data_IF_801892017014
#
_entry.id   IF_801892017014
#
_cell.length_a   1.000
_cell.length_b   1.000
_cell.length_c   1.000
_cell.angle_alpha   90.00
_cell.angle_beta   90.00
_cell.angle_gamma   90.00
#
_symmetry.space_group_name_H-M   'P 1'
#
loop_
_entity.id
_entity.type
_entity.pdbx_description
1 polymer ?
#
# COMPACT_ATOMS: atom_id res chain seq x y z
N UNK A 1 10.96 1.42 -4.15
CA UNK A 1 10.06 0.49 -3.99
C UNK A 1 11.27 -0.31 -3.01
N UNK A 2 10.41 -1.07 -1.91
CA UNK A 2 10.74 -2.22 -1.25
C UNK A 2 11.40 -3.71 -2.04
N UNK A 3 12.45 -4.39 -2.09
CA UNK A 3 12.61 -5.54 -2.79
C UNK A 3 12.43 -6.57 -2.02
N UNK A 4 10.80 -6.99 -0.94
CA UNK A 4 10.68 -7.86 -0.71
C UNK A 4 10.84 -9.25 -1.21
N UNK A 5 11.81 -9.86 -0.32
CA UNK A 5 12.11 -11.66 -1.13
C UNK A 5 11.02 -12.45 -1.75
N UNK A 6 9.87 -12.71 -0.89
CA UNK A 6 8.37 -13.29 -1.27
C UNK A 6 7.58 -11.89 -1.75
N UNK A 7 8.32 -11.45 -2.68
CA UNK A 7 7.01 -10.47 -3.51
C UNK A 7 6.29 -11.60 -4.47
N UNK A 8 5.38 -11.39 -4.83
CA UNK A 8 4.22 -12.16 -5.23
C UNK A 8 4.30 -11.45 -6.87
N UNK A 9 4.66 -9.71 -7.22
CA UNK A 9 4.54 -9.00 -8.19
C UNK A 9 6.40 -8.06 -8.21
N UNK A 10 7.01 -9.56 -7.95
CA UNK A 10 8.50 -8.70 -8.73
C UNK A 10 8.74 -8.45 -10.01
N UNK A 11 8.10 -8.38 -10.83
CA UNK A 11 8.33 -7.84 -12.22
C UNK A 11 7.83 -5.84 -11.46
N UNK A 12 7.02 -6.35 -9.99
CA UNK A 12 6.97 -4.74 -10.02
C UNK A 12 8.19 -3.51 -9.43
N UNK A 13 9.03 -4.52 -9.15
CA UNK A 13 10.56 -3.87 -8.41
C UNK A 13 11.10 -3.42 -9.55
N UNK A 14 11.19 -3.50 -10.74
CA UNK A 14 11.57 -2.48 -11.70
C UNK A 14 10.91 -1.71 -12.71
N UNK A 15 11.21 -0.93 -13.61
CA UNK A 15 10.52 -0.50 -14.58
C UNK A 15 9.76 -1.31 -15.63
N UNK A 16 8.45 -0.72 -15.51
CA UNK A 16 7.80 -1.91 -16.55
C UNK A 16 7.82 -1.17 -18.02
N UNK A 17 8.26 -0.02 -18.09
CA UNK A 17 8.15 0.31 -19.58
C UNK A 17 10.01 0.54 -19.81
N UNK A 18 9.95 -0.09 -21.32
CA UNK A 18 11.03 0.68 -22.20
C UNK A 18 10.59 2.27 -22.26
N UNK A 19 11.52 2.94 -22.92
CA UNK A 19 11.90 4.32 -23.00
C UNK A 19 11.12 4.84 -24.08
N UNK A 20 10.49 3.65 -25.15
CA UNK A 20 9.47 3.81 -26.47
C UNK A 20 8.36 3.39 -25.61
N UNK A 21 7.71 3.63 -24.77
CA UNK A 21 7.04 3.07 -23.62
C UNK A 21 6.16 1.75 -24.24
N UNK A 22 6.57 0.99 -24.52
CA UNK A 22 6.33 -0.57 -25.17
C UNK A 22 6.17 -1.34 -23.39
N UNK A 23 5.30 -2.01 -23.21
CA UNK A 23 5.27 -2.63 -21.93
C UNK A 23 6.20 -4.01 -22.03
N UNK A 24 7.09 -3.95 -21.28
CA UNK A 24 7.90 -5.27 -20.49
C UNK A 24 7.36 -6.09 -20.10
N UNK A 25 6.05 -6.37 -19.87
CA UNK A 25 5.85 -7.99 -19.62
C UNK A 25 4.28 -7.92 -19.88
N UNK A 26 4.47 -9.13 -20.30
CA UNK A 26 3.03 -9.80 -20.74
C UNK A 26 2.09 -9.46 -19.95
N UNK A 27 0.69 -9.33 -20.06
CA UNK A 27 -0.44 -9.15 -19.14
C UNK A 27 -0.47 -7.75 -18.41
N UNK A 28 0.52 -6.97 -18.61
CA UNK A 28 0.51 -5.77 -18.01
C UNK A 28 -0.35 -4.57 -19.03
N UNK A 29 -1.25 -3.97 -18.58
CA UNK A 29 -1.79 -2.66 -19.65
C UNK A 29 -1.11 -1.45 -19.35
N UNK A 30 -1.12 -0.28 -19.68
CA UNK A 30 -0.87 0.86 -19.38
C UNK A 30 -2.33 1.61 -19.71
N UNK A 31 -2.53 2.39 -18.67
CA UNK A 31 -4.29 2.85 -18.51
C UNK A 31 -4.17 4.08 -17.88
N UNK A 32 -4.99 5.36 -18.41
CA UNK A 32 -5.23 6.50 -18.17
C UNK A 32 -5.92 6.03 -16.92
N UNK A 33 -6.01 7.20 -15.96
CA UNK A 33 -6.82 7.26 -15.05
C UNK A 33 -8.47 7.15 -15.90
N UNK A 34 -8.88 7.79 -16.96
CA UNK A 34 -10.06 8.07 -17.52
C UNK A 34 -10.31 6.14 -17.73
N UNK A 35 -9.31 5.79 -18.63
CA UNK A 35 -9.58 4.11 -19.21
C UNK A 35 -9.69 3.54 -18.00
N UNK A 36 -8.94 3.54 -16.88
CA UNK A 36 -9.50 2.75 -15.47
C UNK A 36 -10.52 3.21 -15.14
N UNK A 37 -10.97 4.12 -15.34
CA UNK A 37 -12.51 4.74 -14.79
C UNK A 37 -13.73 3.87 -15.20
N UNK A 38 -13.53 4.10 -16.69
CA UNK A 38 -14.49 2.91 -17.56
C UNK A 38 -14.51 2.18 -17.74
N UNK A 39 -13.46 1.28 -17.42
CA UNK A 39 -13.46 -0.01 -16.89
C UNK A 39 -13.86 -0.54 -15.32
N UNK A 40 -13.78 0.40 -14.44
CA UNK A 40 -14.32 -0.11 -13.37
C UNK A 40 -15.85 0.28 -12.97
N UNK A 41 -16.16 1.12 -13.69
CA UNK A 41 -17.56 1.82 -13.38
C UNK A 41 -18.55 0.74 -13.70
N UNK A 42 -18.53 -0.09 -14.37
CA UNK A 42 -19.43 -1.33 -14.37
C UNK A 42 -19.64 -1.68 -12.90
N UNK A 43 -18.77 -1.75 -12.08
CA UNK A 43 -19.38 -2.18 -10.10
C UNK A 43 -19.96 -0.99 -9.56
N UNK A 44 -20.44 0.42 -10.39
CA UNK A 44 -20.73 2.03 -9.90
C UNK A 44 -21.73 1.25 -8.35
N UNK A 45 -22.72 0.70 -9.21
CA UNK A 45 -24.01 0.41 -7.90
C UNK A 45 -23.65 -0.23 -6.79
N UNK A 46 -22.81 -1.13 -6.81
CA UNK A 46 -21.94 -2.16 -5.87
C UNK A 46 -21.45 -1.22 -4.69
N UNK A 47 -20.14 -0.13 -5.60
CA UNK A 47 -19.45 0.90 -4.73
C UNK A 47 -20.71 1.53 -3.87
N UNK A 48 -21.81 2.33 -4.71
CA UNK A 48 -22.73 3.05 -3.86
C UNK A 48 -23.54 2.28 -2.96
N UNK A 49 -24.00 1.05 -3.37
CA UNK A 49 -25.05 0.38 -2.37
C UNK A 49 -23.71 -0.16 -1.15
N UNK A 50 -22.75 -0.28 -1.18
CA UNK A 50 -21.98 -0.86 0.04
C UNK A 50 -21.09 0.55 0.64
N UNK A 51 -20.97 1.56 0.34
CA UNK A 51 -19.76 2.83 0.54
C UNK A 51 -18.53 2.30 0.81
N UNK A 52 -18.56 1.61 -0.91
CA UNK A 52 -17.03 0.96 -1.60
C UNK A 52 -16.60 1.69 -2.18
N UNK A 53 -15.45 1.01 -2.99
CA UNK A 53 -14.62 1.93 -3.91
C UNK A 53 -13.66 0.63 -4.25
N UNK A 54 -12.50 1.49 -4.83
CA UNK A 54 -11.08 0.84 -5.29
C UNK A 54 -9.95 1.34 -4.23
N UNK A 55 -9.16 -0.09 -4.42
CA UNK A 55 -7.84 -0.10 -3.98
C UNK A 55 -6.65 -0.07 -4.77
N UNK A 56 -6.16 0.79 -4.88
CA UNK A 56 -4.74 1.11 -5.30
C UNK A 56 -3.53 0.21 -4.46
N UNK A 57 -3.00 -0.85 -5.10
CA UNK A 57 -2.17 -1.62 -4.25
C UNK A 57 -1.56 -2.52 -5.37
N UNK A 58 -0.76 -3.54 -4.96
CA UNK A 58 0.50 -4.60 -5.97
C UNK A 58 1.71 -3.90 -5.91
N UNK A 59 2.15 -3.25 -6.73
CA UNK A 59 3.34 -2.21 -6.58
C UNK A 59 3.41 -1.32 -5.39
N UNK A 60 4.15 -0.13 -5.57
CA UNK A 60 4.12 0.43 -4.60
C UNK A 60 3.10 1.77 -5.24
N UNK A 61 2.06 2.25 -4.98
CA UNK A 61 0.96 3.53 -5.41
C UNK A 61 1.70 4.91 -5.42
N UNK A 62 1.97 4.60 -4.49
CA UNK A 62 2.80 6.00 -4.33
C UNK A 62 3.56 6.63 -4.99
N UNK A 63 3.92 5.25 -5.77
CA UNK A 63 5.24 6.27 -7.03
C UNK A 63 4.25 6.59 -7.95
N UNK A 64 2.62 6.96 -8.34
CA UNK A 64 1.83 7.43 -9.16
C UNK A 64 0.91 8.35 -8.26
N UNK A 65 1.50 9.07 -7.68
CA UNK A 65 0.47 10.23 -7.01
C UNK A 65 -0.38 11.03 -7.93
N UNK A 66 -0.03 11.33 -9.10
CA UNK A 66 -1.12 12.25 -10.09
C UNK A 66 -1.85 11.75 -10.65
N UNK A 67 -1.92 9.94 -10.88
CA UNK A 67 -2.36 8.88 -11.55
C UNK A 67 -3.89 9.08 -10.70
N UNK A 68 -3.69 8.67 -9.16
CA UNK A 68 -4.37 8.73 -7.99
C UNK A 68 -5.25 9.87 -7.82
N UNK A 69 -4.23 11.15 -8.30
CA UNK A 69 -5.17 12.60 -7.89
C UNK A 69 -6.20 12.71 -9.06
N UNK A 70 -5.88 12.04 -10.51
CA UNK A 70 -6.87 12.29 -11.44
C UNK A 70 -7.82 11.27 -11.55
N UNK A 71 -7.85 10.56 -10.88
CA UNK A 71 -9.01 9.50 -10.72
C UNK A 71 -9.70 9.79 -9.95
N UNK A 72 -9.46 10.47 -8.80
CA UNK A 72 -9.77 11.26 -7.67
C UNK A 72 -10.98 11.66 -8.05
N UNK A 73 -10.39 13.37 -9.60
CA UNK A 73 -11.32 13.87 -10.40
C UNK A 73 -12.17 13.76 -10.95
N UNK A 74 -11.84 12.14 -11.52
CA UNK A 74 -12.85 11.46 -12.31
C UNK A 74 -13.85 10.77 -12.00
N UNK A 75 -13.66 10.50 -10.47
CA UNK A 75 -14.84 9.77 -9.65
C UNK A 75 -15.49 10.49 -8.96
N UNK A 76 -15.06 11.31 -8.26
CA UNK A 76 -15.32 12.45 -7.37
C UNK A 76 -16.00 11.41 -6.04
N UNK A 77 -16.73 12.10 -5.02
CA UNK A 77 -16.49 11.50 -3.65
C UNK A 77 -17.75 10.14 -4.06
N UNK A 78 -18.04 9.75 -4.70
CA UNK A 78 -18.95 8.86 -5.03
C UNK A 78 -18.24 7.50 -4.83
N UNK A 79 -17.04 7.32 -5.10
CA UNK A 79 -16.00 6.03 -4.60
C UNK A 79 -15.35 6.39 -3.40
N UNK A 80 -15.45 5.39 -2.58
CA UNK A 80 -13.81 5.24 -1.95
C UNK A 80 -12.69 5.11 -2.76
N UNK A 81 -11.50 5.31 -2.50
CA UNK A 81 -10.36 5.37 -2.67
C UNK A 81 -9.58 5.02 -1.25
N UNK A 82 -9.28 3.42 -1.54
CA UNK A 82 -8.02 2.59 -0.09
C UNK A 82 -6.54 2.76 -1.02
N UNK A 83 -5.75 3.28 -0.31
CA UNK A 83 -4.24 2.96 -0.77
C UNK A 83 -3.89 2.15 0.35
N UNK A 84 -3.31 0.30 -0.46
CA UNK A 84 -2.34 -0.49 0.07
C UNK A 84 -0.95 -0.02 -0.52
N UNK A 85 -0.20 0.57 0.69
CA UNK A 85 1.17 0.74 0.67
C UNK A 85 2.46 0.29 1.67
N UNK A 86 3.43 0.30 1.13
CA UNK A 86 4.94 -0.11 2.03
C UNK A 86 5.33 0.91 2.59
N UNK A 87 4.56 2.31 2.48
CA UNK A 87 4.84 3.52 2.67
C UNK A 87 6.35 4.67 2.39
N UNK A 88 7.06 3.24 1.35
CA UNK A 88 8.27 3.89 1.19
C UNK A 88 8.68 5.43 0.31
N UNK A 89 7.20 6.28 0.00
CA UNK A 89 7.60 7.18 -0.31
C UNK A 89 7.58 8.58 0.45
N UNK A 90 7.95 9.65 -0.61
CA UNK A 90 8.24 11.17 0.64
C UNK A 90 7.13 11.27 1.62
N UNK A 91 7.34 12.09 2.55
CA UNK A 91 6.25 12.94 2.99
C UNK A 91 5.56 13.91 2.45
N UNK A 92 6.36 14.38 1.19
CA UNK A 92 5.28 15.47 0.61
C UNK A 92 4.40 14.76 -0.33
N UNK A 93 4.62 13.29 -0.90
CA UNK A 93 3.93 12.62 -1.62
C UNK A 93 2.99 12.37 -0.89
N UNK A 94 3.06 11.25 0.34
CA UNK A 94 2.27 10.56 0.99
C UNK A 94 0.94 12.41 1.45
N UNK A 95 2.08 13.95 1.72
CA UNK A 95 0.67 14.30 2.09
C UNK A 95 -0.10 14.98 0.94
N UNK A 96 0.24 15.06 -0.44
CA UNK A 96 -0.44 15.07 -1.78
C UNK A 96 -1.40 14.39 -1.98
N UNK A 97 -1.14 13.32 -0.89
CA UNK A 97 -2.23 12.27 -1.53
C UNK A 97 -3.61 11.90 -0.07
N UNK A 98 -3.33 12.93 0.90
CA UNK A 98 -4.00 13.22 2.26
C UNK A 98 -6.09 13.57 1.61
N UNK A 99 -6.02 14.28 0.82
CA UNK A 99 -6.81 14.97 0.34
C UNK A 99 -8.00 14.09 -0.82
N UNK A 100 -7.51 12.98 -1.48
CA UNK A 100 -8.20 12.38 -1.89
C UNK A 100 -8.03 10.72 -1.80
N UNK A 101 -7.43 10.33 -0.96
CA UNK A 101 -7.57 8.87 -0.69
C UNK A 101 -8.48 8.54 0.80
N UNK A 102 -9.31 7.86 1.08
CA UNK A 102 -10.21 8.01 2.01
C UNK A 102 -9.56 7.01 3.43
N UNK A 103 -8.90 5.74 2.50
CA UNK A 103 -8.38 4.70 3.76
C UNK A 103 -6.98 4.47 3.25
N UNK A 104 -6.14 3.99 4.51
CA UNK A 104 -4.80 3.63 4.23
C UNK A 104 -4.31 2.13 4.88
N UNK A 105 -4.12 1.37 4.06
CA UNK A 105 -3.72 -0.01 4.30
C UNK A 105 -1.86 0.10 4.79
N UNK A 106 -1.27 0.25 5.59
CA UNK A 106 -0.09 0.30 5.91
C UNK A 106 0.48 -0.96 6.19
N UNK A 107 0.81 -1.61 4.68
CA UNK A 107 1.90 -3.06 5.10
C UNK A 107 3.05 -2.88 6.02
N UNK A 108 3.30 -2.60 6.78
CA UNK A 108 4.55 -2.81 7.48
C UNK A 108 5.20 -4.36 7.78
N UNK A 109 6.32 -4.70 7.35
CA UNK A 109 6.65 -6.13 7.35
C UNK A 109 7.06 -6.51 8.98
N UNK A 110 7.51 -5.43 9.65
CA UNK A 110 8.14 -5.48 10.72
C UNK A 110 8.18 -4.64 11.27
N UNK A 111 8.33 -4.07 12.63
CA UNK A 111 9.11 -2.49 12.98
C UNK A 111 10.65 -2.73 13.87
N UNK A 112 10.98 -4.37 13.88
CA UNK A 112 12.23 -4.80 13.79
C UNK A 112 12.76 -4.09 13.31
N UNK A 113 13.95 -3.80 13.19
CA UNK A 113 14.94 -3.25 12.05
C UNK A 113 15.52 -4.30 11.09
N UNK A 114 15.92 -5.26 12.42
CA UNK A 114 16.70 -6.29 11.73
C UNK A 114 16.12 -7.38 10.42
N UNK A 115 14.43 -7.59 11.17
CA UNK A 115 13.72 -8.39 10.10
C UNK A 115 13.20 -7.68 9.26
N UNK A 116 12.94 -6.44 9.22
CA UNK A 116 12.33 -5.35 7.85
C UNK A 116 13.68 -5.51 6.87
N UNK A 117 14.77 -5.28 7.57
CA UNK A 117 15.99 -5.03 6.35
C UNK A 117 16.51 -6.20 5.79
N UNK A 118 16.49 -7.42 7.13
CA UNK A 118 16.66 -8.73 6.31
C UNK A 118 15.51 -9.13 4.88
N UNK A 119 14.60 -8.48 5.23
CA UNK A 119 13.42 -9.24 4.23
C UNK A 119 12.74 -8.83 2.78
N UNK A 120 12.86 -7.06 3.33
CA UNK A 120 12.63 -6.13 1.89
C UNK A 120 14.26 -5.68 1.74
N UNK A 121 14.92 -5.86 1.97
CA UNK A 121 16.38 -5.62 0.91
C UNK A 121 16.65 -4.01 0.91
N UNK A 122 16.47 -3.48 2.08
CA UNK A 122 16.36 -1.72 2.32
C UNK A 122 16.72 -1.15 3.54
N UNK A 123 17.10 -0.23 3.69
CA UNK A 123 17.51 0.57 4.66
C UNK A 123 16.56 1.55 5.33
N UNK A 124 14.97 1.00 4.90
CA UNK A 124 13.96 2.14 5.46
C UNK A 124 13.91 1.96 6.96
N UNK A 125 13.58 2.86 8.13
CA UNK A 125 13.07 2.79 9.05
C UNK A 125 12.01 2.29 9.29
N UNK A 126 11.00 1.37 9.50
CA UNK A 126 9.74 1.58 9.57
C UNK A 126 9.27 2.30 10.53
N UNK A 127 9.93 2.64 11.38
CA UNK A 127 9.37 3.52 12.64
C UNK A 127 9.11 4.69 12.33
N UNK A 128 9.91 5.16 11.41
CA UNK A 128 9.85 6.75 10.83
C UNK A 128 8.98 6.65 9.39
N UNK A 129 8.75 5.53 8.58
CA UNK A 129 7.39 5.10 8.26
C UNK A 129 5.96 5.33 9.03
N UNK A 130 5.81 4.97 9.96
CA UNK A 130 5.04 4.76 10.66
C UNK A 130 4.77 6.04 11.62
N UNK A 131 5.74 6.75 12.07
CA UNK A 131 5.69 7.78 12.09
C UNK A 131 5.06 9.18 11.42
N UNK A 132 5.78 9.05 9.80
CA UNK A 132 5.60 9.90 8.96
C UNK A 132 3.40 9.99 8.94
N UNK A 133 3.28 8.26 8.89
CA UNK A 133 1.80 8.28 8.08
C UNK A 133 1.16 8.68 9.68
N UNK A 134 1.13 8.80 10.89
CA UNK A 134 0.36 9.39 12.21
C UNK A 134 0.40 10.36 12.23
N UNK A 135 1.55 11.34 11.54
CA UNK A 135 1.16 13.02 11.62
C UNK A 135 0.43 13.06 10.69
N UNK A 136 0.26 12.36 9.63
CA UNK A 136 -0.47 12.91 7.96
C UNK A 136 -2.04 12.48 8.07
N UNK A 137 -2.47 11.40 8.89
CA UNK A 137 -3.40 10.64 8.42
C UNK A 137 -4.25 10.19 10.05
N UNK A 138 -5.36 10.75 9.85
CA UNK A 138 -6.12 10.07 11.23
C UNK A 138 -6.45 8.95 11.24
N UNK A 139 -6.00 8.26 12.24
CA UNK A 139 -5.90 7.21 12.89
C UNK A 139 -7.06 6.00 12.49
N UNK A 140 -8.33 6.54 11.86
CA UNK A 140 -9.71 5.74 11.80
C UNK A 140 -9.42 5.41 10.36
N UNK A 141 -9.01 6.10 9.62
CA UNK A 141 -8.48 5.93 8.38
C UNK A 141 -7.20 4.90 8.08
N UNK A 142 -6.73 4.56 8.94
CA UNK A 142 -5.85 3.86 8.59
C UNK A 142 -5.50 2.27 9.22
N UNK A 143 -5.30 0.91 8.61
CA UNK A 143 -5.11 -0.10 9.06
C UNK A 143 -3.75 0.21 8.57
N UNK A 144 -3.34 -0.94 10.06
CA UNK A 144 -1.87 -1.49 9.71
C UNK A 144 -1.52 -2.98 9.80
N UNK A 145 -1.49 -3.41 8.33
CA UNK A 145 -0.97 -5.09 8.43
C UNK A 145 0.34 -5.42 8.83
N UNK A 146 0.36 -6.29 9.39
CA UNK A 146 1.77 -6.77 10.24
C UNK A 146 1.54 -8.39 9.57
N UNK A 147 2.70 -8.96 8.93
CA UNK A 147 2.81 -10.08 8.62
C UNK A 147 3.31 -11.01 9.24
N UNK A 148 2.73 -11.96 8.99
CA UNK A 148 3.76 -13.32 9.41
C UNK A 148 4.34 -13.88 8.02
N UNK A 149 5.41 -13.68 8.00
CA UNK A 149 6.47 -14.20 6.91
C UNK A 149 7.24 -14.97 7.13
N UNK A 150 6.89 -16.36 6.78
CA UNK A 150 7.84 -17.64 6.50
C UNK A 150 9.35 -17.31 6.75
N UNK A 151 10.45 -17.97 7.67
CA UNK A 151 11.44 -17.86 8.02
C UNK A 151 12.29 -16.80 8.44
N UNK A 152 11.52 -15.59 7.58
CA UNK A 152 11.86 -14.10 8.64
C UNK A 152 10.98 -13.53 9.90
N UNK A 153 9.97 -14.16 10.36
CA UNK A 153 9.18 -13.75 11.65
C UNK A 153 8.76 -14.68 12.32
N UNK A 154 7.80 -14.81 13.61
CA UNK A 154 7.46 -15.74 14.13
C UNK A 154 6.11 -15.23 14.41
N UNK A 155 4.81 -15.67 14.91
CA UNK A 155 3.80 -15.30 15.72
C UNK A 155 3.92 -14.74 16.81
N UNK A 156 4.85 -14.76 17.46
CA UNK A 156 5.15 -13.79 19.02
C UNK A 156 5.68 -12.66 18.45
N UNK A 157 6.76 -12.65 17.45
CA UNK A 157 7.04 -11.54 16.98
C UNK A 157 6.40 -10.61 16.24
N UNK A 158 5.38 -10.52 15.90
CA UNK A 158 4.04 -10.16 14.82
C UNK A 158 3.16 -9.89 16.33
N UNK A 159 3.46 -10.34 17.27
CA UNK A 159 2.27 -10.09 18.16
C UNK A 159 2.99 -8.90 19.36
N UNK A 160 4.19 -8.70 19.33
CA UNK A 160 5.00 -7.74 19.48
C UNK A 160 5.15 -6.60 19.08
N UNK A 161 5.45 -7.07 17.40
CA UNK A 161 4.94 -5.48 16.71
C UNK A 161 3.95 -4.97 16.80
N UNK A 162 2.56 -5.56 16.90
CA UNK A 162 1.45 -5.47 16.38
C UNK A 162 1.16 -4.43 18.14
N UNK A 163 1.22 -5.17 19.44
CA UNK A 163 1.45 -4.14 20.56
C UNK A 163 2.42 -3.64 20.71
N UNK A 164 3.25 -3.06 20.12
CA UNK A 164 4.60 -1.78 20.22
C UNK A 164 4.19 -1.13 19.09
N UNK A 165 3.31 -1.29 18.30
CA UNK A 165 2.30 -0.38 17.14
C UNK A 165 1.36 0.60 18.05
N UNK A 166 0.45 -0.48 18.30
CA UNK A 166 -0.56 0.44 19.19
C UNK A 166 -0.10 1.19 20.41
N UNK A 167 0.96 1.01 21.01
CA UNK A 167 1.71 1.21 22.10
C UNK A 167 1.83 2.86 21.77
N UNK A 168 2.92 2.35 20.75
CA UNK A 168 3.50 4.02 20.23
C UNK A 168 3.34 5.04 19.45
N UNK A 169 2.62 4.12 18.45
CA UNK A 169 1.85 5.14 17.19
C UNK A 169 0.42 5.15 17.90
N UNK A 170 -0.60 4.51 18.83
CA UNK A 170 -1.96 4.77 18.77
C UNK A 170 -3.07 4.26 17.81
N UNK A 171 -2.35 2.94 16.96
CA UNK A 171 -2.83 2.97 15.71
C UNK A 171 -3.81 1.50 16.55
N UNK A 172 -5.32 2.06 16.67
CA UNK A 172 -6.40 0.81 16.39
C UNK A 172 -6.54 -0.55 15.81
N UNK A 173 -6.37 -0.01 14.37
CA UNK A 173 -6.86 -0.80 13.68
C UNK A 173 -5.53 -1.74 12.86
N UNK A 174 -4.61 -2.45 13.77
CA UNK A 174 -3.23 -3.12 13.76
C UNK A 174 -3.71 -4.32 13.34
N UNK A 175 -3.76 -5.47 12.05
CA UNK A 175 -4.09 -6.56 12.08
C UNK A 175 -2.65 -7.59 11.49
N UNK A 176 -3.09 -8.91 11.92
CA UNK A 176 -1.49 -9.79 11.28
C UNK A 176 -2.48 -10.47 10.70
N UNK A 177 -1.97 -10.51 9.78
CA UNK A 177 -1.77 -11.23 8.23
C UNK A 177 -0.57 -12.42 8.13
N UNK A 178 -1.38 -13.53 7.46
CA UNK A 178 -0.07 -14.56 7.36
C UNK A 178 -0.12 -14.85 5.38
N UNK A 179 1.02 -14.62 5.17
CA UNK A 179 1.80 -14.87 3.82
C UNK A 179 1.51 -16.50 3.58
N UNK A 180 0.89 -16.80 2.77
CA UNK A 180 1.13 -18.37 1.79
C UNK A 180 2.74 -17.85 0.94
N UNK A 181 3.68 -18.98 0.60
CA UNK A 181 4.07 -18.91 0.07
C UNK A 181 3.76 -19.90 -1.30
N UNK A 182 3.45 -19.59 -2.74
CA UNK A 182 3.31 -20.14 -3.31
C UNK A 182 4.59 -20.53 -3.82
N UNK A 183 4.38 -21.57 -3.91
CA UNK A 183 5.71 -22.24 -4.72
C UNK A 183 5.29 -22.44 -6.43
#
# INVERSE_FOLDING_TARGET
PLRCEYCPNKRCHEPIYKEDGESICRGVRMLSPKELFDIVKIDDIYFQATGGGICFGGGEPTLYPEFIREFRAICGDRWKITLETCLVSSFAVKKSLCDVVDFWIADIKSIQSTIFHRYTKTQYSPMQMLSSLKKLIPQERVIVKVPIIPNYNTEESVDYDIAKIKQLFGFENVVKVRYQIIK
#
